data_IF_862513735308
#
_entry.id   IF_862513735308
#
_cell.length_a   1.000
_cell.length_b   1.000
_cell.length_c   1.000
_cell.angle_alpha   90.00
_cell.angle_beta   90.00
_cell.angle_gamma   90.00
#
_symmetry.space_group_name_H-M   'P 1'
#
loop_
_entity.id
_entity.type
_entity.pdbx_description
1 polymer ?
#
# COMPACT_ATOMS: atom_id res chain seq x y z
N UNK A 1 -15.06 -39.91 -2.19
CA UNK A 1 -14.97 -38.72 -3.59
C UNK A 1 -15.14 -37.65 -2.67
N UNK A 2 -14.09 -36.59 -2.08
CA UNK A 2 -14.79 -35.51 -2.14
C UNK A 2 -14.77 -34.38 -3.44
N UNK A 3 -15.87 -33.96 -3.79
CA UNK A 3 -16.41 -33.35 -4.55
C UNK A 3 -15.79 -32.02 -4.22
N UNK A 4 -14.62 -31.10 -4.79
CA UNK A 4 -14.47 -29.89 -4.14
C UNK A 4 -15.24 -28.90 -5.66
N UNK A 5 -15.82 -28.32 -4.67
CA UNK A 5 -17.20 -27.60 -5.11
C UNK A 5 -16.04 -26.53 -5.61
N UNK A 6 -15.53 -26.04 -6.73
CA UNK A 6 -14.99 -24.46 -7.18
C UNK A 6 -16.22 -24.32 -7.52
N UNK A 7 -16.27 -22.82 -6.47
CA UNK A 7 -17.29 -21.83 -6.43
C UNK A 7 -17.56 -21.58 -7.75
N UNK A 8 -18.46 -21.04 -8.52
CA UNK A 8 -18.91 -20.51 -9.70
C UNK A 8 -17.94 -19.90 -10.33
N UNK A 9 -17.31 -20.22 -11.47
CA UNK A 9 -17.19 -18.54 -12.48
C UNK A 9 -17.40 -17.83 -12.49
N UNK A 10 -17.81 -16.72 -11.54
CA UNK A 10 -18.55 -15.87 -12.27
C UNK A 10 -17.29 -14.84 -12.68
N UNK A 11 -17.65 -14.51 -14.00
CA UNK A 11 -16.86 -13.14 -14.89
C UNK A 11 -16.56 -12.57 -14.00
N UNK A 12 -15.89 -12.56 -12.31
CA UNK A 12 -15.51 -11.44 -11.82
C UNK A 12 -14.17 -10.55 -12.68
N UNK A 13 -14.89 -10.12 -13.33
CA UNK A 13 -14.95 -8.29 -13.35
C UNK A 13 -13.81 -7.85 -13.95
N UNK A 14 -13.68 -8.15 -15.19
CA UNK A 14 -12.69 -7.66 -16.10
C UNK A 14 -13.31 -6.20 -16.30
N UNK A 15 -12.34 -4.63 -16.30
CA UNK A 15 -12.53 -3.68 -16.52
C UNK A 15 -13.19 -3.54 -18.19
N UNK A 16 -13.27 -2.59 -18.54
CA UNK A 16 -13.43 -2.20 -19.88
C UNK A 16 -12.43 -2.30 -20.73
N UNK A 17 -11.07 -2.57 -19.90
CA UNK A 17 -9.37 -2.58 -20.78
C UNK A 17 -9.23 -4.18 -20.93
N UNK A 18 -9.80 -4.91 -19.91
CA UNK A 18 -9.46 -6.44 -19.50
C UNK A 18 -9.07 -6.77 -18.82
N UNK A 19 -8.89 -5.99 -17.71
CA UNK A 19 -8.12 -6.09 -16.13
C UNK A 19 -8.76 -6.89 -15.26
N UNK A 20 -8.53 -8.18 -14.48
CA UNK A 20 -9.56 -8.15 -13.37
C UNK A 20 -9.43 -7.20 -12.31
N UNK A 21 -10.79 -6.66 -11.72
CA UNK A 21 -10.92 -5.59 -10.96
C UNK A 21 -10.76 -6.05 -9.70
N UNK A 22 -10.19 -6.67 -8.92
CA UNK A 22 -9.76 -7.11 -7.73
C UNK A 22 -8.37 -7.86 -7.43
N UNK A 23 -8.22 -7.93 -8.50
CA UNK A 23 -6.65 -8.90 -8.69
C UNK A 23 -5.47 -8.36 -7.92
N UNK A 24 -5.05 -9.21 -6.71
CA UNK A 24 -3.96 -9.79 -6.14
C UNK A 24 -3.38 -10.31 -7.32
N UNK A 25 -1.71 -10.18 -6.60
CA UNK A 25 -1.16 -10.78 -7.56
C UNK A 25 -1.02 -12.24 -7.34
N UNK A 26 -1.61 -12.90 -6.57
CA UNK A 26 -1.44 -14.73 -6.67
C UNK A 26 -3.43 -14.43 -7.42
N UNK A 27 -3.52 -15.88 -7.61
CA UNK A 27 -4.79 -16.37 -8.21
C UNK A 27 -5.45 -17.57 -7.80
N UNK A 28 -6.62 -17.87 -8.31
CA UNK A 28 -7.28 -19.19 -7.83
C UNK A 28 -6.47 -20.18 -8.24
N UNK A 29 -6.66 -21.27 -7.51
CA UNK A 29 -5.86 -22.48 -7.99
C UNK A 29 -4.25 -22.85 -7.12
N UNK A 30 -3.68 -21.38 -6.59
CA UNK A 30 -2.45 -21.39 -6.31
C UNK A 30 -2.04 -21.80 -4.94
N UNK A 31 -1.18 -22.39 -4.96
CA UNK A 31 -0.85 -22.92 -3.59
C UNK A 31 0.08 -21.68 -2.82
N UNK A 32 -0.81 -21.49 -1.41
CA UNK A 32 -0.26 -20.09 -0.59
C UNK A 32 -0.18 -20.77 0.71
N UNK A 33 0.72 -19.28 1.24
CA UNK A 33 1.02 -19.69 3.18
C UNK A 33 0.65 -18.46 3.58
N UNK A 34 -0.25 -18.37 4.38
CA UNK A 34 -0.87 -16.84 4.49
C UNK A 34 -0.24 -16.67 6.51
N UNK A 35 0.31 -15.75 6.68
CA UNK A 35 0.59 -15.34 7.82
C UNK A 35 -0.88 -14.02 8.56
N UNK A 36 -1.14 -14.24 9.40
CA UNK A 36 -2.39 -13.65 10.00
C UNK A 36 -1.22 -12.82 11.10
N UNK A 37 -2.32 -11.87 11.68
CA UNK A 37 -2.05 -10.83 13.20
C UNK A 37 -2.52 -12.25 14.06
N UNK A 38 -1.51 -12.18 15.25
CA UNK A 38 -1.64 -12.84 16.53
C UNK A 38 -1.65 -14.57 16.25
N UNK A 39 -1.56 -15.27 15.21
CA UNK A 39 -1.68 -16.94 14.90
C UNK A 39 0.00 -16.75 14.46
N UNK A 40 0.34 -17.88 15.41
CA UNK A 40 1.98 -18.58 15.40
C UNK A 40 2.18 -19.13 14.56
N UNK A 41 1.38 -19.96 13.49
CA UNK A 41 1.72 -20.57 12.20
C UNK A 41 1.46 -19.68 10.64
N UNK A 42 1.36 -20.53 9.85
CA UNK A 42 0.70 -20.11 8.40
C UNK A 42 0.04 -20.93 8.15
N UNK A 43 -1.09 -20.38 7.56
CA UNK A 43 -2.25 -21.10 7.25
C UNK A 43 -2.13 -21.54 6.08
N UNK A 44 -1.71 -22.94 5.56
CA UNK A 44 -1.26 -22.86 3.78
C UNK A 44 -2.50 -23.93 3.38
N UNK A 45 -2.48 -23.72 2.20
CA UNK A 45 -3.65 -24.17 1.21
C UNK A 45 -3.76 -23.55 -0.39
N UNK A 46 -4.65 -24.58 -1.00
CA UNK A 46 -4.71 -23.87 -2.13
C UNK A 46 -5.98 -22.54 -2.28
N UNK A 47 -6.08 -22.02 -2.68
CA UNK A 47 -7.14 -20.69 -3.10
C UNK A 47 -7.91 -21.34 -3.76
N UNK A 48 -8.95 -20.98 -3.63
CA UNK A 48 -10.48 -21.62 -3.85
C UNK A 48 -11.29 -20.17 -4.85
N UNK A 49 -10.74 -19.52 -4.11
CA UNK A 49 -12.22 -18.18 -3.62
C UNK A 49 -11.62 -17.04 -3.13
N UNK A 50 -11.44 -15.89 -4.33
CA UNK A 50 -11.03 -14.50 -3.91
C UNK A 50 -11.99 -13.47 -4.47
N UNK A 51 -12.07 -12.77 -3.07
CA UNK A 51 -13.12 -11.84 -2.72
C UNK A 51 -13.07 -9.85 -2.55
N UNK A 52 -13.58 -9.27 -2.75
CA UNK A 52 -12.94 -7.93 -2.16
C UNK A 52 -12.27 -7.78 -0.80
N UNK A 53 -12.52 -8.60 0.14
CA UNK A 53 -12.05 -8.38 1.69
C UNK A 53 -11.82 -10.45 2.21
N UNK A 54 -12.34 -11.17 1.23
CA UNK A 54 -11.46 -12.13 1.83
C UNK A 54 -11.23 -13.08 0.71
N UNK A 55 -10.00 -14.17 0.97
CA UNK A 55 -9.98 -15.15 0.21
C UNK A 55 -10.57 -16.54 0.77
N UNK A 56 -10.85 -17.66 0.36
CA UNK A 56 -10.89 -19.09 0.74
C UNK A 56 -10.13 -20.21 0.30
N UNK A 57 -9.40 -20.74 1.58
CA UNK A 57 -8.30 -21.99 1.26
C UNK A 57 -9.23 -23.04 1.25
N UNK A 58 -8.69 -23.81 0.71
CA UNK A 58 -8.66 -25.50 1.02
C UNK A 58 -7.36 -25.98 1.83
N UNK A 59 -7.51 -26.50 2.44
CA UNK A 59 -6.47 -26.94 3.87
C UNK A 59 -6.29 -28.43 3.45
N UNK A 60 -4.79 -29.21 2.62
CA UNK A 60 -4.94 -30.60 3.61
C UNK A 60 -4.30 -30.44 4.79
N UNK A 61 -4.87 -30.77 5.19
CA UNK A 61 -4.61 -31.51 6.96
C UNK A 61 -4.16 -32.84 7.47
N UNK A 62 -3.82 -33.22 8.62
CA UNK A 62 -3.55 -34.57 8.34
C UNK A 62 -4.73 -35.76 8.71
N UNK A 63 -5.87 -35.34 8.83
CA UNK A 63 -6.99 -35.27 8.62
C UNK A 63 -8.12 -35.47 7.49
N UNK A 64 -9.28 -34.91 7.26
CA UNK A 64 -10.38 -34.66 6.19
C UNK A 64 -9.97 -32.89 5.81
N UNK A 65 -9.96 -33.30 4.56
CA UNK A 65 -10.15 -31.79 3.58
C UNK A 65 -10.52 -30.95 4.45
N UNK A 66 -10.24 -29.34 4.59
CA UNK A 66 -10.88 -28.64 5.50
C UNK A 66 -10.56 -27.24 4.49
N UNK A 67 -11.80 -26.68 4.84
CA UNK A 67 -11.92 -25.24 3.98
C UNK A 67 -11.65 -23.95 5.29
N UNK A 68 -10.76 -23.02 4.58
CA UNK A 68 -10.85 -21.73 5.77
C UNK A 68 -10.72 -20.51 5.12
N UNK A 69 -11.94 -20.00 5.43
CA UNK A 69 -12.19 -18.22 5.28
C UNK A 69 -11.79 -17.51 5.72
N UNK A 70 -10.57 -16.47 4.88
CA UNK A 70 -9.20 -15.78 5.24
C UNK A 70 -9.81 -14.19 5.47
N UNK A 71 -10.04 -13.44 6.16
CA UNK A 71 -10.50 -11.58 6.15
C UNK A 71 -8.65 -11.02 5.55
N UNK A 72 -9.27 -10.66 4.86
CA UNK A 72 -7.88 -9.60 4.60
C UNK A 72 -7.53 -8.57 5.39
N UNK A 73 -8.25 -8.04 6.20
CA UNK A 73 -7.88 -7.28 7.44
C UNK A 73 -6.73 -7.63 8.28
N UNK A 74 -7.00 -9.08 8.72
CA UNK A 74 -6.38 -9.90 9.19
C UNK A 74 -4.67 -10.53 8.91
N UNK A 75 -5.16 -10.45 7.27
CA UNK A 75 -3.36 -10.99 7.14
C UNK A 75 -2.66 -9.52 6.94
N UNK A 76 -1.60 -10.40 7.59
CA UNK A 76 0.14 -9.75 7.41
C UNK A 76 0.47 -9.35 6.27
N UNK A 77 0.87 -10.86 5.66
CA UNK A 77 1.13 -11.32 4.48
C UNK A 77 1.48 -12.65 3.55
N UNK A 78 0.94 -12.69 1.89
CA UNK A 78 0.71 -14.46 1.67
C UNK A 78 2.19 -14.03 1.12
N UNK A 79 2.74 -15.56 1.34
CA UNK A 79 4.20 -16.30 1.07
C UNK A 79 3.50 -17.12 -0.17
N UNK A 80 4.11 -16.93 -1.45
CA UNK A 80 3.96 -17.81 -2.43
C UNK A 80 5.17 -17.67 -3.60
N UNK A 81 5.03 -18.98 -4.63
CA UNK A 81 5.93 -18.72 -6.01
C UNK A 81 6.31 -17.35 -6.43
N UNK A 82 7.03 -17.24 -7.33
CA UNK A 82 6.80 -16.19 -8.19
C UNK A 82 5.63 -15.56 -9.34
N UNK A 83 4.77 -15.04 -8.93
CA UNK A 83 3.51 -14.49 -9.96
C UNK A 83 4.19 -12.99 -11.58
N UNK A 84 3.55 -12.88 -12.24
CA UNK A 84 3.80 -11.54 -12.60
C UNK A 84 2.98 -10.92 -11.90
N UNK A 85 3.19 -9.44 -12.49
CA UNK A 85 2.50 -8.47 -11.75
C UNK A 85 1.06 -8.81 -12.42
N UNK A 86 -0.29 -7.78 -11.95
CA UNK A 86 -1.53 -7.82 -12.75
C UNK A 86 -1.19 -7.22 -13.65
N UNK A 87 -0.59 -5.62 -13.81
CA UNK A 87 -0.63 -4.59 -15.32
C UNK A 87 -0.04 -6.23 -15.88
N UNK A 88 0.96 -6.42 -15.86
CA UNK A 88 1.88 -7.88 -16.73
C UNK A 88 1.15 -8.79 -17.59
N UNK A 89 -0.19 -8.81 -16.94
CA UNK A 89 -0.94 -10.40 -16.88
C UNK A 89 -2.16 -9.27 -17.98
N UNK A 90 -2.47 -8.06 -18.04
CA UNK A 90 -3.16 -7.27 -19.30
C UNK A 90 -3.16 -7.86 -20.49
N UNK A 91 -3.92 -7.99 -21.36
CA UNK A 91 -3.50 -8.04 -22.54
C UNK A 91 -3.00 -6.89 -23.32
N UNK A 92 -3.73 -5.82 -22.80
CA UNK A 92 -3.17 -4.32 -23.17
C UNK A 92 -2.10 -3.57 -22.09
N UNK A 93 -1.25 -4.47 -21.66
CA UNK A 93 -0.07 -3.79 -21.00
C UNK A 93 1.00 -3.08 -21.63
N UNK A 94 1.17 -2.06 -21.38
CA UNK A 94 2.42 -1.53 -21.90
C UNK A 94 3.24 -0.95 -20.96
N UNK A 95 4.74 -1.08 -20.81
CA UNK A 95 5.44 -0.56 -19.80
C UNK A 95 5.34 0.71 -18.81
N UNK A 96 4.66 1.59 -19.69
CA UNK A 96 3.98 2.74 -19.14
C UNK A 96 3.15 2.16 -18.02
N UNK A 97 2.48 1.68 -17.61
CA UNK A 97 1.68 0.94 -16.45
C UNK A 97 2.31 0.37 -15.56
N UNK A 98 3.86 0.40 -15.81
CA UNK A 98 4.49 -0.65 -14.66
C UNK A 98 4.93 0.82 -13.80
N UNK A 99 4.68 1.32 -12.60
CA UNK A 99 4.77 2.28 -11.77
C UNK A 99 4.12 1.83 -10.53
N UNK A 100 4.39 2.74 -9.39
CA UNK A 100 3.83 2.58 -7.99
C UNK A 100 2.76 4.03 -8.14
N UNK A 101 1.87 3.78 -7.01
CA UNK A 101 1.01 4.77 -6.57
C UNK A 101 1.76 5.78 -5.20
N UNK A 102 3.04 5.39 -4.63
CA UNK A 102 3.78 5.58 -4.08
C UNK A 102 4.52 6.33 -4.48
N UNK A 103 5.90 6.69 -3.29
CA UNK A 103 6.97 7.95 -3.58
C UNK A 103 8.40 6.67 -4.01
N UNK A 104 8.32 5.08 -4.15
CA UNK A 104 9.25 4.96 -4.45
C UNK A 104 9.02 3.83 -5.85
N UNK A 105 10.10 3.50 -6.00
CA UNK A 105 10.10 2.59 -7.91
C UNK A 105 10.02 1.50 -7.40
N UNK A 106 9.83 0.34 -9.19
CA UNK A 106 9.71 -1.04 -8.81
C UNK A 106 10.88 -1.31 -8.78
N UNK A 107 11.53 -2.48 -7.81
CA UNK A 107 12.32 -2.83 -7.89
C UNK A 107 13.55 -1.84 -6.87
N UNK A 108 13.10 -1.25 -6.34
CA UNK A 108 13.48 -0.36 -4.77
C UNK A 108 13.76 -1.37 -3.73
N UNK A 109 14.80 -1.61 -2.70
CA UNK A 109 14.59 -2.42 -1.72
C UNK A 109 13.71 -0.92 -0.32
N UNK A 110 13.14 -1.99 -0.14
CA UNK A 110 12.18 -1.50 1.11
C UNK A 110 12.17 -1.88 2.53
N UNK A 111 12.26 -1.28 3.50
CA UNK A 111 11.78 -1.65 4.48
C UNK A 111 10.59 -1.51 5.32
N UNK A 112 9.03 -2.58 5.10
CA UNK A 112 8.14 -2.93 5.57
C UNK A 112 7.96 -2.98 7.06
N UNK A 113 7.63 -1.58 8.15
CA UNK A 113 6.73 -2.04 9.50
C UNK A 113 5.73 -2.10 9.31
N UNK A 114 5.59 -3.52 9.98
CA UNK A 114 3.96 -4.29 10.38
C UNK A 114 3.17 -3.42 11.32
N UNK A 115 2.30 -3.24 11.89
CA UNK A 115 1.33 -2.62 12.85
C UNK A 115 1.48 -3.33 13.90
N UNK A 116 1.99 -4.53 14.20
CA UNK A 116 2.45 -5.19 15.35
C UNK A 116 3.46 -5.12 15.57
N UNK A 117 4.52 -4.14 14.74
CA UNK A 117 6.05 -3.76 15.48
C UNK A 117 6.88 -4.88 14.34
N UNK A 118 6.40 -5.62 14.15
CA UNK A 118 8.00 -6.68 13.82
C UNK A 118 8.05 -5.70 11.85
N UNK A 119 8.97 -5.91 11.19
CA UNK A 119 9.66 -5.70 10.02
C UNK A 119 9.77 -6.97 9.02
N UNK A 120 10.03 -6.43 7.85
CA UNK A 120 10.07 -7.04 6.45
C UNK A 120 10.62 -6.17 5.13
N UNK A 121 12.19 -7.05 4.92
CA UNK A 121 12.63 -5.93 3.78
C UNK A 121 12.79 -6.76 2.62
N UNK A 122 12.73 -6.37 1.24
CA UNK A 122 12.60 -6.42 0.24
C UNK A 122 12.91 -6.31 -1.11
N UNK A 123 12.80 -6.03 -2.31
CA UNK A 123 12.22 -5.54 -3.02
C UNK A 123 11.11 -5.28 -3.92
N UNK A 124 10.61 -4.26 -4.14
CA UNK A 124 9.25 -4.22 -4.29
C UNK A 124 9.35 -4.55 -6.03
N UNK A 125 8.18 -5.38 -6.28
CA UNK A 125 7.97 -6.32 -7.70
C UNK A 125 6.70 -5.43 -8.04
N UNK A 126 5.70 -5.02 -7.68
CA UNK A 126 4.33 -4.85 -8.37
C UNK A 126 3.59 -3.89 -6.75
N UNK A 127 2.82 -3.24 -7.44
CA UNK A 127 1.65 -2.42 -6.04
C UNK A 127 0.60 -2.11 -6.75
N UNK A 128 -0.29 -3.07 -6.08
CA UNK A 128 -1.93 -2.49 -6.06
C UNK A 128 -2.67 -1.96 -4.95
N UNK A 129 -3.90 -1.59 -5.44
CA UNK A 129 -4.68 -0.72 -4.44
C UNK A 129 -4.51 -1.03 -2.71
N UNK A 130 -4.63 -2.21 -2.76
CA UNK A 130 -4.85 -3.05 -1.76
C UNK A 130 -3.48 -3.51 -0.94
N UNK A 131 -2.33 -3.41 -2.04
CA UNK A 131 -1.13 -4.90 -1.63
C UNK A 131 -0.24 -4.13 -2.19
N UNK A 132 1.20 -4.87 -1.68
CA UNK A 132 2.70 -4.85 -2.16
C UNK A 132 3.26 -5.81 -2.37
N UNK A 133 3.87 -6.15 -3.42
CA UNK A 133 4.23 -7.67 -3.99
C UNK A 133 5.69 -7.18 -3.93
N UNK A 134 6.58 -7.83 -2.95
CA UNK A 134 8.13 -7.82 -2.95
C UNK A 134 8.74 -8.97 -2.91
N UNK A 135 10.03 -9.02 -3.52
CA UNK A 135 10.98 -10.65 -3.23
C UNK A 135 11.70 -9.76 -1.91
N UNK A 136 11.68 -10.73 -1.02
CA UNK A 136 12.47 -10.72 0.31
C UNK A 136 13.92 -10.94 -0.30
N UNK A 137 14.74 -10.29 0.98
CA UNK A 137 15.74 -10.63 0.67
C UNK A 137 16.73 -11.72 0.66
N UNK A 138 15.86 -13.31 1.43
CA UNK A 138 16.22 -14.38 1.35
C UNK A 138 15.17 -15.17 0.27
N UNK A 139 14.73 -14.46 -0.66
CA UNK A 139 14.31 -14.68 -2.26
C UNK A 139 12.63 -15.44 -2.09
N UNK A 140 12.08 -15.06 -1.10
CA UNK A 140 10.89 -14.98 -1.00
C UNK A 140 9.81 -14.35 -1.85
N UNK A 141 8.84 -14.69 -2.51
CA UNK A 141 7.71 -13.64 -2.88
C UNK A 141 6.46 -13.36 -2.15
N UNK A 142 6.22 -12.39 -1.47
CA UNK A 142 5.03 -12.11 -0.44
C UNK A 142 4.20 -10.94 -1.09
N UNK A 143 3.36 -10.98 -1.03
CA UNK A 143 2.09 -10.22 -1.27
C UNK A 143 2.01 -9.81 0.31
N UNK A 144 2.24 -8.28 0.38
CA UNK A 144 1.97 -7.95 1.44
C UNK A 144 0.73 -6.92 1.57
N UNK A 145 -0.42 -6.97 2.62
CA UNK A 145 -1.67 -6.13 2.88
C UNK A 145 -0.92 -4.70 3.29
N UNK A 146 -1.63 -3.61 2.28
CA UNK A 146 -1.47 -2.46 2.92
C UNK A 146 -1.90 -2.05 4.38
N UNK A 147 -2.95 -2.58 4.57
CA UNK A 147 -3.88 -2.34 5.89
C UNK A 147 -2.82 -2.93 7.49
N UNK A 148 -1.88 -4.01 6.75
CA UNK A 148 -1.10 -5.10 7.74
C UNK A 148 0.07 -3.59 8.16
N UNK A 149 0.47 -2.21 7.30
CA UNK A 149 1.49 -1.37 7.37
C UNK A 149 1.41 -0.08 8.27
N UNK A 150 2.34 -0.11 9.00
CA UNK A 150 2.30 1.31 9.73
C UNK A 150 2.97 2.39 8.80
N UNK A 151 4.27 1.90 8.23
CA UNK A 151 5.13 2.56 7.46
C UNK A 151 6.19 1.89 6.60
N UNK A 152 6.58 2.45 5.48
CA UNK A 152 7.54 1.65 4.43
C UNK A 152 8.61 2.99 4.61
N UNK A 153 10.02 2.40 4.87
CA UNK A 153 11.61 3.13 4.60
C UNK A 153 11.76 2.13 3.30
N UNK A 154 12.75 3.87 2.32
CA UNK A 154 12.96 3.53 1.30
C UNK A 154 14.18 4.49 0.95
N UNK A 155 14.77 4.19 0.19
CA UNK A 155 15.58 5.35 -0.07
C UNK A 155 15.01 6.25 -0.57
N UNK A 156 16.20 7.46 -0.83
CA UNK A 156 16.05 8.78 -0.91
C UNK A 156 15.14 9.12 -2.06
N UNK A 157 13.94 9.69 -2.55
CA UNK A 157 13.68 10.51 -4.16
C UNK A 157 13.13 11.52 -3.98
N UNK A 158 13.50 11.95 -4.93
CA UNK A 158 12.90 13.15 -5.41
C UNK A 158 11.60 13.36 -5.38
N UNK A 159 10.70 14.05 -4.05
CA UNK A 159 9.59 14.45 -4.33
C UNK A 159 8.71 14.70 -5.81
N UNK A 160 8.20 14.52 -6.52
CA UNK A 160 7.66 14.90 -7.69
C UNK A 160 6.34 15.12 -6.97
N UNK A 161 6.11 16.29 -6.54
CA UNK A 161 5.52 17.18 -5.48
C UNK A 161 4.32 17.14 -6.23
N UNK A 162 3.39 16.29 -6.41
CA UNK A 162 2.73 15.95 -7.67
C UNK A 162 1.70 16.86 -7.56
N UNK A 163 1.07 17.31 -8.92
CA UNK A 163 -0.40 18.45 -8.70
C UNK A 163 -1.30 17.21 -8.14
N UNK A 164 -1.85 17.98 -7.26
CA UNK A 164 -3.23 17.23 -6.93
C UNK A 164 -4.42 18.45 -6.42
N UNK A 165 -5.11 17.89 -6.11
CA UNK A 165 -6.36 19.39 -6.22
C UNK A 165 -6.18 20.73 -5.34
N UNK A 166 -4.92 20.48 -4.42
CA UNK A 166 -4.67 21.42 -2.99
C UNK A 166 -3.54 22.24 -3.76
N UNK A 167 -2.40 21.83 -4.71
CA UNK A 167 -1.50 22.04 -5.08
C UNK A 167 -1.12 22.03 -6.45
N UNK A 168 -0.98 23.08 -7.15
CA UNK A 168 -1.01 23.46 -8.81
C UNK A 168 0.45 23.68 -9.86
N UNK A 169 0.89 23.33 -10.60
CA UNK A 169 2.21 23.73 -11.08
C UNK A 169 2.68 25.48 -10.91
N UNK A 170 1.17 26.40 -11.42
CA UNK A 170 1.76 27.74 -11.16
C UNK A 170 1.54 27.99 -9.70
N UNK A 171 1.15 27.93 -8.56
CA UNK A 171 1.18 27.64 -7.27
C UNK A 171 3.01 27.09 -7.38
N UNK A 172 3.32 26.06 -7.63
CA UNK A 172 4.81 26.10 -7.59
C UNK A 172 5.47 26.97 -8.44
N UNK A 173 5.21 27.57 -9.58
CA UNK A 173 6.32 28.65 -9.96
C UNK A 173 6.06 29.57 -9.37
N UNK A 174 5.05 30.15 -8.64
CA UNK A 174 5.11 31.25 -7.65
C UNK A 174 5.79 31.02 -6.47
N UNK A 175 6.67 29.95 -5.65
CA UNK A 175 7.17 29.89 -4.74
C UNK A 175 6.19 29.82 -3.56
N UNK A 176 4.80 28.96 -3.46
CA UNK A 176 4.00 29.11 -2.26
C UNK A 176 4.59 27.95 -1.96
N UNK A 177 4.19 27.38 -0.71
CA UNK A 177 4.06 25.78 0.04
C UNK A 177 3.08 25.12 -0.21
N UNK A 178 3.38 23.86 -0.24
CA UNK A 178 2.51 23.01 -0.81
C UNK A 178 1.43 22.56 0.96
N UNK A 179 0.67 22.78 0.77
CA UNK A 179 0.02 22.91 2.29
C UNK A 179 -0.24 20.68 2.06
N UNK A 180 -0.47 20.47 3.44
CA UNK A 180 -1.10 19.53 3.66
C UNK A 180 -2.56 19.37 3.90
N UNK A 181 -3.46 18.11 3.76
CA UNK A 181 -4.88 17.87 4.70
C UNK A 181 -4.57 18.55 6.00
N UNK A 182 -3.47 18.15 6.48
CA UNK A 182 -3.24 18.69 7.96
C UNK A 182 -3.02 20.06 8.21
N UNK A 183 -2.63 20.20 9.74
CA UNK A 183 -2.19 21.73 9.58
C UNK A 183 -0.89 21.84 9.81
N UNK A 184 -0.46 20.87 9.27
CA UNK A 184 1.19 21.62 9.02
C UNK A 184 1.37 21.43 7.21
N UNK A 185 2.61 21.75 6.87
CA UNK A 185 3.14 21.99 5.14
C UNK A 185 4.19 20.92 5.48
N UNK A 186 4.58 20.96 3.97
CA UNK A 186 5.79 20.54 3.19
C UNK A 186 6.46 21.30 3.74
N UNK A 187 8.14 21.05 4.30
CA UNK A 187 9.11 21.08 5.34
C UNK A 187 9.12 21.46 6.73
N UNK A 188 7.84 21.47 7.18
CA UNK A 188 7.61 21.24 8.72
C UNK A 188 8.09 19.52 9.41
N UNK A 189 8.29 19.51 10.52
CA UNK A 189 9.31 18.56 11.21
C UNK A 189 8.07 17.82 12.06
N UNK A 190 7.49 17.09 11.88
CA UNK A 190 7.00 15.95 12.88
C UNK A 190 7.48 14.57 13.22
N UNK A 191 6.77 14.29 14.32
CA UNK A 191 7.21 13.23 14.77
C UNK A 191 5.38 12.24 15.02
N UNK A 192 5.40 11.02 14.13
CA UNK A 192 4.25 9.98 14.15
C UNK A 192 4.38 8.94 15.22
N UNK A 193 3.25 8.61 15.88
CA UNK A 193 2.96 7.63 16.94
C UNK A 193 1.81 6.56 16.52
N UNK A 194 2.29 5.54 16.91
CA UNK A 194 1.83 4.54 15.83
C UNK A 194 1.37 3.38 17.15
N UNK A 195 0.53 2.29 16.82
CA UNK A 195 -0.77 2.25 18.32
C UNK A 195 0.77 0.85 18.64
N UNK A 196 1.41 0.33 17.98
CA UNK A 196 2.45 -0.59 18.75
C UNK A 196 3.32 0.03 19.15
N UNK A 197 3.40 1.21 19.65
CA UNK A 197 4.38 2.37 20.77
C UNK A 197 5.96 2.66 19.70
N UNK A 198 5.82 2.61 18.60
CA UNK A 198 6.46 2.60 17.80
C UNK A 198 6.48 4.06 17.06
N UNK A 199 7.27 4.98 17.18
CA UNK A 199 7.46 6.23 16.30
C UNK A 199 8.51 6.42 15.28
N UNK A 200 8.22 7.75 14.30
CA UNK A 200 8.99 8.16 13.67
C UNK A 200 9.29 9.58 13.16
N UNK A 201 10.20 9.81 13.15
CA UNK A 201 10.47 11.48 12.77
C UNK A 201 10.74 11.99 11.99
N UNK A 202 10.25 13.23 10.87
CA UNK A 202 11.59 13.40 9.81
C UNK A 202 10.70 14.68 9.02
N UNK A 203 10.97 15.46 8.33
CA UNK A 203 10.56 16.58 7.71
C UNK A 203 9.38 15.86 6.82
N UNK A 204 8.41 16.58 6.72
CA UNK A 204 7.14 16.24 5.64
C UNK A 204 7.80 16.88 4.73
N UNK A 205 7.86 15.97 3.31
CA UNK A 205 8.09 15.88 2.07
C UNK A 205 7.32 16.29 0.62
N UNK A 206 6.02 15.22 1.34
CA UNK A 206 5.40 15.10 0.20
C UNK A 206 4.31 14.53 0.95
N UNK A 207 2.81 14.68 0.60
CA UNK A 207 1.82 14.24 0.95
C UNK A 207 0.48 13.45 -0.49
N UNK A 208 -0.11 12.53 -0.06
CA UNK A 208 -1.23 12.32 -0.87
C UNK A 208 -2.57 11.69 -0.30
N UNK A 209 -3.36 11.33 -1.07
CA UNK A 209 -4.75 10.71 -0.29
C UNK A 209 -4.36 9.86 0.84
N UNK A 210 -3.63 9.19 0.78
CA UNK A 210 -3.69 7.59 1.87
C UNK A 210 -2.38 7.66 2.50
N UNK A 211 -1.28 8.33 2.15
CA UNK A 211 -0.13 8.58 2.82
C UNK A 211 0.82 9.50 2.66
N UNK A 212 1.32 9.67 4.06
CA UNK A 212 2.85 10.93 4.39
C UNK A 212 4.40 10.95 3.79
N UNK A 213 4.71 11.83 3.49
CA UNK A 213 6.30 11.63 3.01
C UNK A 213 6.98 12.21 3.85
N UNK A 214 7.77 11.42 4.57
CA UNK A 214 8.70 12.35 5.69
C UNK A 214 9.92 11.64 5.40
N UNK A 215 11.19 12.73 5.38
CA UNK A 215 12.66 13.08 5.02
C UNK A 215 13.22 12.64 6.36
N UNK A 216 13.77 11.83 6.42
CA UNK A 216 14.92 11.85 7.74
C UNK A 216 16.01 11.78 7.44
N UNK A 217 17.13 11.81 7.98
CA UNK A 217 18.42 12.37 7.82
C UNK A 217 18.82 11.47 7.16
N UNK A 218 18.90 9.47 6.65
CA UNK A 218 19.52 9.14 5.48
C UNK A 218 18.08 8.77 4.89
N UNK A 219 17.17 8.33 5.68
CA UNK A 219 15.94 7.18 4.26
C UNK A 219 14.70 8.41 4.24
N UNK A 220 13.58 7.73 3.40
CA UNK A 220 12.28 8.46 3.38
C UNK A 220 11.85 7.22 3.95
N UNK A 221 10.54 7.73 4.67
CA UNK A 221 9.67 7.40 5.14
C UNK A 221 8.17 7.49 4.68
N UNK A 222 7.48 6.44 4.14
CA UNK A 222 5.93 6.85 3.40
C UNK A 222 5.33 6.04 4.79
N UNK A 223 4.29 7.04 5.33
CA UNK A 223 3.66 6.38 6.85
C UNK A 223 2.53 6.48 5.74
N UNK A 224 1.47 5.57 6.62
CA UNK A 224 0.14 5.19 5.82
C UNK A 224 -0.76 6.01 6.39
N UNK A 225 -1.55 6.87 6.14
CA UNK A 225 -2.85 7.62 6.95
C UNK A 225 -3.42 6.75 7.72
N UNK A 226 -4.16 5.33 7.33
CA UNK A 226 -4.55 4.38 8.09
C UNK A 226 -3.92 4.21 9.83
N UNK A 227 -3.00 4.44 10.09
CA UNK A 227 -2.37 3.46 10.27
C UNK A 227 -1.17 4.19 11.59
N UNK A 228 -1.42 5.37 11.83
CA UNK A 228 -1.03 6.29 12.80
C UNK A 228 -2.20 6.39 13.54
N UNK A 229 -2.17 6.91 14.82
CA UNK A 229 -2.63 7.09 16.87
C UNK A 229 -2.36 8.57 16.68
N UNK A 230 -1.39 9.30 16.49
CA UNK A 230 -1.57 10.37 16.19
C UNK A 230 -0.18 10.97 15.87
N UNK A 231 0.21 12.52 15.41
CA UNK A 231 0.95 13.63 15.04
C UNK A 231 1.39 14.28 16.31
N UNK A 232 2.46 14.60 16.29
CA UNK A 232 3.08 15.63 17.63
C UNK A 232 4.03 16.41 16.66
N UNK A 233 3.77 17.97 16.41
CA UNK A 233 4.16 18.88 15.44
C UNK A 233 4.24 20.23 16.41
N UNK A 234 5.16 21.20 15.88
CA UNK A 234 5.00 22.57 16.55
C UNK A 234 3.33 22.91 16.35
N UNK A 235 3.18 24.37 17.13
CA UNK A 235 2.20 24.72 17.44
C UNK A 235 2.42 25.79 15.78
N UNK A 236 0.66 25.55 14.75
CA UNK A 236 0.67 25.80 13.19
C UNK A 236 -0.76 26.39 13.52
N UNK A 237 -0.55 27.63 13.02
CA UNK A 237 -2.00 28.35 12.60
C UNK A 237 -3.22 27.48 12.17
N UNK A 238 -4.20 27.15 12.67
CA UNK A 238 -5.25 26.45 11.80
C UNK A 238 -5.67 26.75 10.42
N UNK A 239 -5.71 25.93 9.45
CA UNK A 239 -5.79 26.21 8.57
C UNK A 239 -7.36 25.92 7.74
N UNK A 240 -8.57 26.50 8.50
CA UNK A 240 -9.64 26.36 8.50
C UNK A 240 -10.52 26.44 7.48
N UNK A 241 -10.16 27.35 6.07
CA UNK A 241 -10.33 28.11 5.11
C UNK A 241 -9.65 27.32 3.63
N UNK A 242 -8.55 26.66 4.46
CA UNK A 242 -7.69 26.05 3.20
C UNK A 242 -7.81 26.10 1.67
N UNK A 243 -8.86 24.42 2.49
CA UNK A 243 -9.75 24.02 0.98
C UNK A 243 -10.07 25.05 -0.21
N UNK A 244 -11.09 25.92 0.95
CA UNK A 244 -11.74 27.36 -0.47
C UNK A 244 -10.80 28.47 -0.78
N UNK A 245 -9.67 28.63 0.05
CA UNK A 245 -8.60 29.59 -0.28
C UNK A 245 -7.55 28.74 -1.43
N UNK A 246 -7.70 27.54 -1.48
CA UNK A 246 -6.94 26.92 -2.26
C UNK A 246 -7.75 27.16 -4.17
N UNK A 247 -8.82 26.43 -3.77
CA UNK A 247 -9.89 26.65 -4.70
C UNK A 247 -9.90 27.85 -5.21
N UNK A 248 -10.04 28.93 -4.52
CA UNK A 248 -10.18 30.79 -5.26
C UNK A 248 -8.90 31.08 -5.60
N UNK A 249 -7.57 30.38 -5.52
CA UNK A 249 -6.34 30.88 -5.62
C UNK A 249 -5.97 30.21 -7.21
N UNK A 250 -6.46 29.06 -7.07
CA UNK A 250 -6.77 28.05 -8.79
C UNK A 250 -7.62 28.58 -9.37
N UNK A 251 -8.22 29.54 -9.55
CA UNK A 251 -9.43 30.08 -10.39
C UNK A 251 -8.49 31.60 -10.58
N UNK A 252 -7.89 32.27 -9.88
CA UNK A 252 -7.12 33.27 -9.98
C UNK A 252 -5.93 32.85 -11.06
N UNK A 253 -4.82 32.36 -10.85
CA UNK A 253 -4.41 31.63 -11.57
C UNK A 253 -4.12 30.53 -13.00
N UNK A 254 -5.61 30.87 -13.45
CA UNK A 254 -5.96 30.43 -14.18
C UNK A 254 -6.52 31.28 -15.27
N UNK A 255 -6.66 33.07 -14.93
CA UNK A 255 -7.06 33.98 -15.53
C UNK A 255 -5.80 34.15 -16.24
#
# INVERSE_FOLDING_TARGET
MVVFCMGKNYSVDRDKKGRYRHSYVFMRGTDVEIKLFGHEGFLKGKVTTIEEYYCVLDVDGDGDPYQVTVNFAEVKYIRHEEFVSVEERSPNYTPEDKKTSFAFDIGEKIACAFKDGKGMKGFVLSEGAYYLYIKTEKGNFCTIMKSALSYIFHDKHTALLETNDFYTEEMKAAGYSKPTEYVFSVGDEITVFFANGKSVTGVVFDESKYWVLLQSEKLQITVLKGSYSYFKHQTYENKPYLYQANKRLKKELKK
#
